data_IF_902576153849
#
_entry.id   IF_902576153849
#
_cell.length_a   1.000
_cell.length_b   1.000
_cell.length_c   1.000
_cell.angle_alpha   90.00
_cell.angle_beta   90.00
_cell.angle_gamma   90.00
#
_symmetry.space_group_name_H-M   'P 1'
#
loop_
_entity.id
_entity.type
_entity.pdbx_description
1 polymer ?
#
# COMPACT_ATOMS: atom_id res chain seq x y z
N UNK A 1 27.58 -5.89 1.51
CA UNK A 1 26.32 -6.05 0.74
C UNK A 1 24.82 -6.26 1.44
N UNK A 2 24.33 -5.31 1.00
CA UNK A 2 22.89 -5.23 1.44
C UNK A 2 21.58 -6.32 1.25
N UNK A 3 21.46 -6.68 -0.03
CA UNK A 3 20.17 -7.26 -0.29
C UNK A 3 21.31 -8.74 -1.15
N UNK A 4 20.46 -9.79 -1.48
CA UNK A 4 20.73 -10.91 -2.42
C UNK A 4 19.91 -11.08 -2.72
N UNK A 5 19.53 -11.06 -4.12
CA UNK A 5 18.08 -11.16 -4.87
C UNK A 5 18.37 -12.92 -5.98
N UNK A 6 17.91 -13.69 -5.58
CA UNK A 6 17.84 -14.92 -6.12
C UNK A 6 16.56 -15.08 -6.45
N UNK A 7 15.98 -14.98 -8.05
CA UNK A 7 14.84 -15.58 -8.76
C UNK A 7 14.57 -16.35 -9.84
N UNK A 8 13.85 -17.04 -9.72
CA UNK A 8 13.72 -17.39 -11.39
C UNK A 8 13.68 -16.34 -12.47
N UNK A 9 13.33 -15.35 -12.30
CA UNK A 9 13.57 -14.06 -13.53
C UNK A 9 14.80 -13.07 -13.40
N UNK A 10 15.02 -13.13 -12.27
CA UNK A 10 16.33 -11.95 -11.65
C UNK A 10 17.64 -13.26 -10.59
N UNK A 11 18.36 -12.66 -10.98
CA UNK A 11 19.92 -12.91 -9.83
C UNK A 11 20.43 -11.44 -9.97
N UNK A 12 20.81 -11.18 -8.96
CA UNK A 12 21.88 -9.87 -8.50
C UNK A 12 21.88 -9.93 -7.21
N UNK A 13 22.38 -8.67 -7.09
CA UNK A 13 22.66 -8.21 -5.36
C UNK A 13 22.98 -6.67 -5.32
N UNK A 14 23.01 -6.24 -4.06
CA UNK A 14 23.22 -4.80 -3.98
C UNK A 14 24.13 -4.51 -2.78
N UNK A 15 24.80 -3.20 -2.83
CA UNK A 15 25.65 -3.07 -2.03
C UNK A 15 26.48 -1.59 -1.77
N UNK A 16 26.77 -1.58 -0.74
CA UNK A 16 27.64 0.10 -0.61
C UNK A 16 28.88 0.05 -1.29
N UNK A 17 29.15 1.08 -1.81
CA UNK A 17 30.15 1.29 -2.85
C UNK A 17 30.76 2.88 -2.64
N UNK A 18 32.07 3.33 -2.33
CA UNK A 18 32.93 4.27 -1.93
C UNK A 18 33.37 4.88 -2.99
N UNK A 19 33.06 4.81 -3.94
CA UNK A 19 33.28 5.59 -5.39
C UNK A 19 32.49 5.09 -6.77
N UNK A 20 32.98 5.96 -7.09
CA UNK A 20 32.29 6.40 -8.92
C UNK A 20 33.48 5.33 -9.52
N UNK A 21 34.51 4.81 -9.37
CA UNK A 21 35.49 3.92 -9.39
C UNK A 21 35.37 2.79 -9.49
N UNK A 22 34.76 2.22 -8.37
CA UNK A 22 34.72 1.67 -7.67
C UNK A 22 32.94 0.81 -8.73
N UNK A 23 32.12 1.26 -9.30
CA UNK A 23 31.22 1.41 -9.78
C UNK A 23 31.44 0.34 -11.34
N UNK A 24 33.09 1.19 -12.24
CA UNK A 24 33.34 0.78 -13.27
C UNK A 24 33.85 -0.65 -13.43
N UNK A 25 34.46 -0.49 -12.25
CA UNK A 25 35.14 -2.16 -12.16
C UNK A 25 34.19 -3.30 -12.04
N UNK A 26 32.97 -2.81 -11.14
CA UNK A 26 31.76 -3.88 -11.46
C UNK A 26 31.17 -3.76 -12.26
N UNK A 27 30.86 -3.03 -13.27
CA UNK A 27 30.36 -3.46 -14.86
C UNK A 27 31.59 -4.43 -15.81
N UNK A 28 32.89 -4.07 -15.27
CA UNK A 28 33.59 -4.97 -15.94
C UNK A 28 34.25 -6.15 -15.34
N UNK A 29 33.32 -6.83 -14.60
CA UNK A 29 33.12 -8.38 -13.96
C UNK A 29 32.96 -8.97 -15.54
N UNK A 30 32.86 -10.17 -15.33
CA UNK A 30 32.75 -11.12 -16.03
C UNK A 30 30.81 -11.40 -15.69
N UNK A 31 30.19 -11.36 -16.85
CA UNK A 31 28.58 -11.58 -16.30
C UNK A 31 27.80 -10.85 -15.49
N UNK A 32 28.51 -9.92 -15.30
CA UNK A 32 27.54 -8.06 -14.89
C UNK A 32 26.25 -7.85 -15.92
N UNK A 33 25.31 -7.66 -16.23
CA UNK A 33 24.53 -7.23 -17.16
C UNK A 33 24.81 -5.75 -17.43
N UNK A 34 23.86 -5.49 -16.08
CA UNK A 34 23.60 -4.15 -15.14
C UNK A 34 23.93 -3.27 -14.26
N UNK A 35 23.98 -2.26 -13.70
CA UNK A 35 24.17 -1.77 -12.74
C UNK A 35 23.47 -0.71 -12.40
N UNK A 36 22.14 -0.58 -11.32
CA UNK A 36 21.37 0.59 -11.53
C UNK A 36 21.68 0.78 -9.60
N UNK A 37 21.66 2.54 -10.06
CA UNK A 37 21.59 3.11 -8.51
C UNK A 37 20.33 2.54 -7.58
N UNK A 38 20.74 2.59 -6.22
CA UNK A 38 20.11 2.37 -5.22
C UNK A 38 18.86 3.69 -4.85
N UNK A 39 17.49 3.64 -4.76
CA UNK A 39 16.73 5.05 -4.15
C UNK A 39 16.63 4.91 -3.19
N UNK A 40 16.25 5.92 -2.45
CA UNK A 40 15.39 5.79 -1.34
C UNK A 40 14.19 6.19 -1.30
N UNK A 41 13.07 5.76 -0.78
CA UNK A 41 11.75 5.54 -0.86
C UNK A 41 10.92 5.85 0.46
N UNK A 42 10.28 7.06 0.82
CA UNK A 42 9.65 7.18 2.19
C UNK A 42 8.61 6.61 2.36
N UNK A 43 8.46 6.41 3.82
CA UNK A 43 7.19 5.38 4.45
C UNK A 43 6.10 6.79 3.53
N UNK A 44 4.60 6.04 3.34
CA UNK A 44 3.60 7.04 3.20
C UNK A 44 3.26 7.35 4.92
N UNK A 45 2.83 8.93 4.37
CA UNK A 45 2.54 9.16 6.16
C UNK A 45 0.84 9.30 5.67
N UNK A 46 0.50 8.46 6.89
CA UNK A 46 -1.15 8.07 7.32
C UNK A 46 -1.67 9.13 7.99
N UNK A 47 -3.20 9.59 7.54
CA UNK A 47 -3.65 10.58 8.61
C UNK A 47 -3.48 9.98 9.81
N UNK A 48 -2.66 10.63 11.10
CA UNK A 48 -2.83 10.30 12.38
C UNK A 48 -3.91 10.33 13.30
N UNK A 49 -4.57 11.10 12.94
CA UNK A 49 -5.80 12.17 13.79
C UNK A 49 -7.06 12.44 12.67
N UNK A 50 -7.44 11.43 11.75
CA UNK A 50 -8.93 11.58 11.26
C UNK A 50 -9.72 11.25 11.99
N UNK A 51 -9.97 12.46 12.80
CA UNK A 51 -11.68 12.73 13.69
C UNK A 51 -12.31 12.69 12.60
N UNK A 52 -13.38 11.41 12.04
CA UNK A 52 -14.60 11.49 11.57
C UNK A 52 -15.50 12.69 12.30
N UNK A 53 -15.83 13.30 11.08
CA UNK A 53 -16.88 14.46 11.43
C UNK A 53 -17.86 13.76 12.03
N UNK A 54 -18.18 14.28 13.13
CA UNK A 54 -19.24 13.61 14.40
C UNK A 54 -20.44 13.18 13.34
N UNK A 55 -20.56 11.82 13.82
CA UNK A 55 -21.44 10.82 13.02
C UNK A 55 -22.72 10.74 13.33
N UNK A 56 -23.86 11.56 12.97
CA UNK A 56 -24.92 11.53 13.25
C UNK A 56 -25.07 10.04 13.47
N UNK A 57 -25.48 9.64 14.86
CA UNK A 57 -26.13 7.77 15.12
C UNK A 57 -26.98 7.38 14.18
N UNK A 58 -27.53 8.40 13.30
CA UNK A 58 -28.67 7.81 12.54
C UNK A 58 -28.13 7.29 10.77
N UNK A 59 -26.63 7.58 10.44
CA UNK A 59 -25.90 7.58 9.20
C UNK A 59 -25.51 6.04 9.22
N UNK A 60 -26.87 5.34 8.83
CA UNK A 60 -26.79 3.88 8.72
C UNK A 60 -25.87 3.00 8.15
N UNK A 61 -24.83 3.95 7.33
CA UNK A 61 -24.42 3.30 6.37
C UNK A 61 -22.73 3.59 6.28
N UNK A 62 -22.26 2.40 6.66
CA UNK A 62 -20.59 2.57 6.58
C UNK A 62 -19.72 3.18 5.55
N UNK A 63 -18.82 4.19 5.82
CA UNK A 63 -17.90 4.19 4.73
C UNK A 63 -17.55 3.21 3.61
N UNK A 64 -17.10 1.77 4.18
CA UNK A 64 -16.62 0.82 3.65
C UNK A 64 -18.29 0.44 2.50
N UNK A 65 -19.29 0.53 3.18
CA UNK A 65 -20.99 0.31 2.18
C UNK A 65 -20.49 0.93 1.16
N UNK A 66 -20.37 2.59 1.19
CA UNK A 66 -20.35 3.59 0.37
C UNK A 66 -19.02 3.17 -0.98
N UNK A 67 -17.92 2.40 -0.54
CA UNK A 67 -16.75 2.25 -1.43
C UNK A 67 -17.00 1.05 -2.06
N UNK A 68 -17.76 0.17 -1.30
CA UNK A 68 -18.20 -1.21 -2.00
C UNK A 68 -19.05 -0.81 -3.18
N UNK A 69 -20.18 -0.12 -2.95
CA UNK A 69 -20.73 0.77 -4.14
C UNK A 69 -20.87 1.17 -5.09
N UNK A 70 -19.36 2.46 -4.83
CA UNK A 70 -19.07 2.74 -5.67
C UNK A 70 -17.98 1.90 -6.64
N UNK A 71 -17.52 1.41 -5.99
CA UNK A 71 -16.64 0.43 -7.07
C UNK A 71 -17.61 -1.19 -7.41
N UNK A 72 -18.61 -1.46 -6.76
CA UNK A 72 -19.46 -2.39 -6.90
C UNK A 72 -19.13 -3.65 -6.75
N UNK A 73 -18.16 -4.00 -5.78
CA UNK A 73 -17.90 -4.57 -5.10
C UNK A 73 -18.82 -5.25 -4.58
N UNK A 74 -20.11 -4.39 -3.63
CA UNK A 74 -21.24 -5.03 -3.13
C UNK A 74 -22.08 -5.54 -4.39
N UNK A 75 -21.99 -5.47 -5.77
CA UNK A 75 -23.01 -6.39 -6.56
C UNK A 75 -22.04 -8.08 -6.88
N UNK A 76 -20.66 -7.41 -7.09
CA UNK A 76 -19.87 -9.06 -6.85
C UNK A 76 -20.30 -9.89 -5.90
N UNK A 77 -20.25 -9.48 -4.82
CA UNK A 77 -20.44 -10.29 -3.64
C UNK A 77 -22.04 -10.62 -3.43
N UNK A 78 -22.93 -10.31 -4.18
CA UNK A 78 -24.25 -10.16 -3.51
C UNK A 78 -25.07 -11.35 -4.83
N UNK A 79 -24.95 -10.27 -6.34
CA UNK A 79 -25.46 -11.30 -7.38
C UNK A 79 -24.28 -12.38 -8.04
N UNK A 80 -23.00 -12.32 -7.77
CA UNK A 80 -22.32 -13.34 -8.31
C UNK A 80 -21.67 -14.40 -7.45
N UNK A 81 -21.73 -14.40 -5.73
CA UNK A 81 -21.34 -14.52 -4.91
C UNK A 81 -19.39 -15.02 -4.73
N UNK A 82 -18.93 -14.07 -5.55
CA UNK A 82 -17.55 -14.37 -5.41
C UNK A 82 -16.74 -13.37 -4.80
N UNK A 83 -15.50 -14.24 -3.69
CA UNK A 83 -15.56 -13.44 -2.79
C UNK A 83 -13.66 -13.54 -2.52
N UNK A 84 -13.01 -13.50 -3.91
CA UNK A 84 -11.40 -14.24 -3.86
C UNK A 84 -11.10 -15.42 -3.65
N UNK A 85 -11.98 -16.31 -2.91
CA UNK A 85 -11.19 -18.00 -2.68
C UNK A 85 -10.08 -18.54 -3.67
N UNK A 86 -9.22 -18.55 -3.48
CA UNK A 86 -7.93 -19.26 -4.47
C UNK A 86 -7.14 -17.93 -4.88
N UNK A 87 -7.34 -16.90 -4.75
CA UNK A 87 -6.45 -15.99 -5.10
C UNK A 87 -5.66 -15.58 -3.95
N UNK A 88 -3.98 -15.19 -4.04
CA UNK A 88 -3.46 -14.97 -3.36
C UNK A 88 -2.53 -13.77 -4.00
N UNK A 89 -2.87 -12.54 -2.62
CA UNK A 89 -2.24 -11.31 -2.87
C UNK A 89 -1.45 -11.28 -2.30
N UNK A 90 -0.23 -10.42 -2.41
CA UNK A 90 0.72 -10.07 -2.02
C UNK A 90 0.64 -8.39 -1.47
N UNK A 91 0.69 -8.40 -0.47
CA UNK A 91 1.02 -6.34 0.20
C UNK A 91 2.87 -6.86 0.44
N UNK A 92 2.78 -5.95 -0.50
CA UNK A 92 4.55 -5.34 -0.23
C UNK A 92 4.05 -4.18 0.59
N UNK A 93 4.40 -4.17 1.89
CA UNK A 93 4.24 -2.67 3.17
C UNK A 93 5.00 -2.91 4.38
N UNK A 94 4.63 -1.83 5.10
CA UNK A 94 5.00 -1.95 6.57
C UNK A 94 5.47 -3.38 7.44
N UNK A 95 4.49 -4.45 6.74
CA UNK A 95 3.98 -5.50 7.30
C UNK A 95 2.81 -5.85 7.18
N UNK A 96 1.94 -6.71 8.14
CA UNK A 96 0.41 -7.41 8.61
C UNK A 96 0.65 -7.59 9.99
N UNK A 97 -0.18 -7.10 10.75
CA UNK A 97 -0.51 -7.90 11.99
C UNK A 97 -1.43 -8.87 11.54
N UNK A 98 -0.89 -9.82 11.49
CA UNK A 98 -1.59 -11.02 11.37
C UNK A 98 -2.22 -11.51 12.38
N UNK A 99 -1.93 -11.21 13.38
CA UNK A 99 -3.16 -11.83 15.07
C UNK A 99 -4.15 -11.06 14.89
N UNK A 100 -4.26 -10.03 14.22
CA UNK A 100 -5.81 -9.02 14.10
C UNK A 100 -7.02 -10.17 13.91
N UNK A 101 -7.75 -9.87 14.78
CA UNK A 101 -8.79 -11.22 14.55
C UNK A 101 -9.89 -10.93 12.68
N UNK A 102 -9.56 -9.94 12.61
CA UNK A 102 -10.27 -9.65 11.45
C UNK A 102 -9.30 -10.41 10.16
N UNK A 103 -8.01 -10.38 10.45
CA UNK A 103 -7.08 -10.88 9.21
C UNK A 103 -6.52 -12.36 10.16
N UNK A 104 -7.16 -12.94 10.63
CA UNK A 104 -7.60 -14.38 10.54
C UNK A 104 -7.22 -14.56 12.13
N UNK A 105 -6.22 -13.98 12.62
CA UNK A 105 -5.02 -14.04 13.98
C UNK A 105 -4.16 -15.31 14.30
N UNK A 106 -3.48 -15.23 12.97
CA UNK A 106 -2.69 -16.23 12.68
C UNK A 106 -1.67 -16.24 11.40
N UNK A 107 -0.67 -16.62 11.26
CA UNK A 107 0.50 -16.83 9.98
C UNK A 107 0.66 -18.02 9.47
N UNK A 108 0.67 -18.03 7.98
CA UNK A 108 1.56 -19.72 7.75
C UNK A 108 0.22 -19.91 6.64
N UNK A 109 0.74 -21.21 6.53
CA UNK A 109 -0.15 -22.12 4.68
C UNK A 109 -1.57 -22.48 4.95
N UNK A 110 -2.02 -22.66 6.56
CA UNK A 110 -3.55 -22.55 7.13
C UNK A 110 -4.39 -21.48 7.18
N UNK A 111 -3.40 -20.05 7.61
CA UNK A 111 -3.90 -19.07 8.11
C UNK A 111 -4.14 -17.99 6.39
N UNK A 112 -5.10 -17.32 6.99
CA UNK A 112 -5.68 -15.66 6.17
C UNK A 112 -4.32 -15.24 5.48
N UNK A 113 -3.35 -14.95 6.40
CA UNK A 113 -2.08 -14.80 6.26
C UNK A 113 -1.52 -15.42 6.06
N UNK A 114 -1.18 -16.27 4.88
CA UNK A 114 -0.60 -17.39 4.47
C UNK A 114 0.98 -17.60 4.13
N UNK A 115 1.64 -16.41 4.12
CA UNK A 115 2.88 -16.45 3.48
C UNK A 115 3.92 -15.11 3.71
N UNK A 116 4.71 -14.96 3.40
CA UNK A 116 5.20 -13.90 3.81
C UNK A 116 6.70 -13.48 4.26
N UNK A 117 7.72 -12.27 4.26
CA UNK A 117 8.85 -12.13 4.30
C UNK A 117 8.91 -10.46 5.09
N UNK A 118 10.24 -10.33 6.15
CA UNK A 118 10.50 -9.58 6.53
C UNK A 118 12.30 -9.23 5.48
N UNK A 119 12.19 -8.16 5.41
CA UNK A 119 13.31 -7.79 4.44
C UNK A 119 14.49 -6.76 4.82
N UNK A 120 13.89 -6.45 6.39
CA UNK A 120 14.53 -5.45 6.80
C UNK A 120 14.35 -5.11 8.00
N UNK A 121 13.43 -5.99 8.77
CA UNK A 121 13.75 -6.04 10.48
C UNK A 121 13.20 -4.86 10.78
N UNK A 122 13.24 -4.59 12.29
CA UNK A 122 12.22 -3.75 12.91
C UNK A 122 14.00 -2.24 13.26
N UNK A 123 14.70 -2.51 13.25
CA UNK A 123 16.02 -1.94 13.34
C UNK A 123 15.83 -0.63 12.24
N UNK A 124 15.59 -0.91 10.96
CA UNK A 124 15.39 -0.40 9.96
C UNK A 124 14.94 0.96 9.71
N UNK A 125 16.03 1.90 9.36
CA UNK A 125 15.41 3.29 9.04
C UNK A 125 16.37 4.17 8.28
N UNK A 126 16.24 5.17 8.49
CA UNK A 126 16.89 6.31 7.58
C UNK A 126 18.41 6.36 8.42
N UNK A 127 18.46 6.15 9.38
CA UNK A 127 19.50 6.57 11.09
C UNK A 127 20.33 4.89 10.27
N UNK A 128 19.49 3.97 10.44
CA UNK A 128 20.23 2.40 10.42
C UNK A 128 19.68 1.93 8.76
N UNK A 129 19.72 1.99 7.54
CA UNK A 129 19.62 1.63 6.32
C UNK A 129 20.60 0.21 6.20
N UNK A 130 20.22 -0.41 7.35
CA UNK A 130 21.36 -1.69 6.70
C UNK A 130 20.39 -2.76 7.47
N UNK A 131 19.19 -3.32 6.45
CA UNK A 131 18.68 -4.32 6.53
C UNK A 131 19.13 -5.71 7.58
N UNK A 132 18.26 -6.24 8.22
CA UNK A 132 18.17 -7.54 8.69
C UNK A 132 17.00 -8.50 8.62
N UNK A 133 17.01 -9.15 7.46
CA UNK A 133 16.05 -10.48 6.60
C UNK A 133 15.88 -11.05 7.87
N UNK A 134 14.01 -11.43 7.60
CA UNK A 134 13.87 -12.88 8.80
C UNK A 134 12.75 -12.69 8.31
N UNK A 135 12.21 -14.69 8.90
CA UNK A 135 10.80 -14.73 8.14
C UNK A 135 9.57 -14.38 8.86
N UNK A 136 9.34 -13.34 9.21
CA UNK A 136 8.40 -12.71 10.52
C UNK A 136 8.13 -11.52 9.83
N UNK A 137 6.42 -11.38 9.15
CA UNK A 137 6.66 -10.16 8.53
C UNK A 137 5.55 -9.19 9.24
N UNK A 138 5.46 -9.86 10.53
CA UNK A 138 4.78 -9.01 11.73
C UNK A 138 4.87 -7.53 11.64
N UNK A 139 4.11 -6.71 11.43
CA UNK A 139 3.85 -5.06 12.16
C UNK A 139 3.55 -5.16 13.45
N UNK A 140 4.56 -5.31 14.78
CA UNK A 140 4.22 -5.22 15.56
C UNK A 140 4.51 -3.97 16.31
N UNK A 141 5.10 -2.95 15.72
CA UNK A 141 5.69 -1.86 16.36
C UNK A 141 5.72 -0.38 15.03
N UNK A 142 5.67 -0.45 14.01
CA UNK A 142 5.04 0.63 13.13
C UNK A 142 4.24 1.02 13.95
N UNK A 143 4.53 2.56 14.16
CA UNK A 143 3.18 3.75 14.36
C UNK A 143 1.89 3.74 12.75
N UNK A 144 2.62 3.50 11.99
CA UNK A 144 1.06 3.54 11.12
C UNK A 144 0.76 2.48 11.04
N UNK A 145 1.52 1.47 11.10
CA UNK A 145 0.47 0.22 10.74
C UNK A 145 -0.26 0.38 9.46
N UNK A 146 0.67 0.03 8.39
CA UNK A 146 -0.08 0.92 6.79
C UNK A 146 -0.17 -0.26 6.30
N UNK A 147 0.29 -1.18 5.96
CA UNK A 147 0.39 -2.71 5.28
C UNK A 147 -0.99 -3.41 6.27
N UNK A 148 -1.08 -3.05 7.62
CA UNK A 148 -2.00 -3.93 7.93
C UNK A 148 -3.78 -3.31 7.83
N UNK A 149 -3.39 -2.05 7.39
CA UNK A 149 -4.52 -1.26 7.08
C UNK A 149 -5.11 -1.47 5.23
N UNK A 150 -3.78 -1.59 4.49
CA UNK A 150 -4.07 -2.30 3.03
C UNK A 150 -4.58 -3.59 3.16
N UNK A 151 -3.85 -4.71 4.24
CA UNK A 151 -4.40 -5.97 4.22
C UNK A 151 -5.79 -5.89 4.09
N UNK A 152 -6.12 -5.18 5.17
CA UNK A 152 -7.83 -4.91 5.70
C UNK A 152 -8.60 -5.20 4.83
N UNK A 153 -8.28 -3.74 4.30
CA UNK A 153 -9.12 -3.66 2.89
C UNK A 153 -9.15 -4.19 1.80
N UNK A 154 -8.05 -5.22 1.45
CA UNK A 154 -7.71 -6.19 0.69
C UNK A 154 -8.74 -7.50 1.19
N UNK A 155 -8.83 -7.93 1.97
CA UNK A 155 -9.44 -9.22 2.26
C UNK A 155 -9.68 -9.54 3.72
N UNK A 156 -9.75 -8.35 4.84
CA UNK A 156 -10.18 -8.37 6.05
C UNK A 156 -12.11 -8.93 6.39
N UNK A 157 -12.23 -9.37 7.07
CA UNK A 157 -13.45 -10.18 7.72
C UNK A 157 -13.72 -9.37 9.06
N UNK A 158 -14.07 -8.46 9.31
CA UNK A 158 -14.51 -7.98 10.37
C UNK A 158 -15.79 -8.69 10.92
N UNK A 159 -16.66 -9.78 10.18
CA UNK A 159 -18.24 -9.89 10.41
C UNK A 159 -17.50 -11.18 11.80
N UNK A 160 -19.04 -10.65 12.96
CA UNK A 160 -19.19 -11.67 13.75
C UNK A 160 -18.12 -11.83 14.48
N UNK A 161 -16.81 -10.59 14.88
CA UNK A 161 -15.56 -10.16 15.73
C UNK A 161 -16.93 -9.63 17.27
N UNK A 162 -16.01 -10.52 18.33
CA UNK A 162 -16.51 -10.09 19.68
C UNK A 162 -15.60 -10.05 20.87
N UNK A 163 -14.13 -9.95 20.26
CA UNK A 163 -13.39 -9.96 20.68
C UNK A 163 -12.88 -8.95 21.53
N UNK A 164 -13.16 -8.73 22.69
CA UNK A 164 -13.01 -6.86 23.30
C UNK A 164 -11.82 -6.33 22.76
N UNK A 165 -11.90 -5.41 22.43
CA UNK A 165 -10.95 -4.21 21.84
C UNK A 165 -10.69 -4.47 20.45
N UNK A 166 -11.40 -5.19 19.95
CA UNK A 166 -11.33 -5.75 18.39
C UNK A 166 -12.82 -5.73 17.70
N UNK A 167 -13.72 -5.26 18.43
CA UNK A 167 -14.98 -5.08 17.97
C UNK A 167 -15.00 -3.75 17.04
N UNK A 168 -15.71 -4.51 15.47
CA UNK A 168 -15.86 -3.17 14.97
C UNK A 168 -17.30 -2.23 15.10
N UNK A 169 -17.40 -1.02 14.99
CA UNK A 169 -18.90 -0.27 15.07
C UNK A 169 -19.40 -1.01 14.28
N UNK A 170 -19.10 -1.55 13.09
CA UNK A 170 -20.12 -1.99 12.15
C UNK A 170 -19.53 -2.92 11.33
N UNK A 171 -20.39 -4.68 11.54
CA UNK A 171 -19.70 -5.66 10.19
C UNK A 171 -19.06 -5.24 9.16
N UNK A 172 -18.08 -5.45 8.83
CA UNK A 172 -17.30 -5.18 7.68
C UNK A 172 -17.21 -6.65 6.25
N UNK A 173 -16.73 -6.37 5.40
CA UNK A 173 -15.62 -6.98 4.19
C UNK A 173 -14.72 -6.35 3.74
N UNK A 174 -13.43 -6.73 3.63
CA UNK A 174 -12.81 -6.45 2.38
C UNK A 174 -12.95 -6.58 1.00
N UNK A 175 -12.50 -6.73 0.16
CA UNK A 175 -13.06 -6.67 -1.30
C UNK A 175 -12.78 -8.21 -1.65
N UNK A 176 -12.07 -8.78 -1.04
CA UNK A 176 -11.65 -10.31 -1.51
C UNK A 176 -11.43 -10.86 0.15
N UNK A 177 -12.57 -11.02 0.54
CA UNK A 177 -12.59 -11.76 2.58
C UNK A 177 -11.80 -13.23 2.19
N UNK A 178 -11.91 -13.66 1.04
CA UNK A 178 -11.89 -15.27 1.32
C UNK A 178 -10.46 -15.50 0.23
N UNK A 179 -9.30 -14.22 -0.16
CA UNK A 179 -8.71 -14.20 -0.98
C UNK A 179 -7.01 -14.47 0.06
N UNK A 180 -5.77 -15.27 0.29
CA UNK A 180 -4.84 -15.37 1.04
C UNK A 180 -3.70 -14.19 0.66
N UNK A 181 -3.54 -13.81 2.24
CA UNK A 181 -2.93 -12.62 2.01
C UNK A 181 -1.55 -12.85 1.75
N UNK A 182 -0.61 -12.40 1.17
CA UNK A 182 0.82 -12.38 1.03
C UNK A 182 1.50 -11.27 2.27
N UNK A 183 2.33 -11.41 2.96
CA UNK A 183 2.63 -10.13 3.54
C UNK A 183 4.12 -9.94 3.78
N UNK A 184 4.44 -8.89 3.22
CA UNK A 184 5.91 -8.74 2.36
C UNK A 184 6.37 -7.34 3.52
N UNK A 185 7.22 -7.66 4.03
CA UNK A 185 7.74 -6.66 4.95
C UNK A 185 9.14 -5.61 4.38
N UNK A 186 8.84 -4.27 4.04
CA UNK A 186 9.74 -3.63 3.55
C UNK A 186 10.38 -2.20 4.68
N UNK A 187 9.49 -2.13 5.53
CA UNK A 187 9.93 -0.92 6.16
C UNK A 187 9.98 -1.32 7.86
N UNK A 188 11.00 -1.05 8.48
CA UNK A 188 11.69 -1.26 9.96
C UNK A 188 10.20 -0.62 11.12
N UNK A 189 10.20 -0.92 12.48
CA UNK A 189 9.66 0.05 12.86
C UNK A 189 9.74 1.70 13.24
N UNK A 190 10.57 2.39 12.71
CA UNK A 190 10.66 3.63 12.43
C UNK A 190 9.67 4.14 11.36
N UNK A 191 9.41 3.28 10.30
CA UNK A 191 8.49 3.65 8.99
C UNK A 191 8.59 5.06 8.62
N UNK A 192 9.98 4.74 8.49
CA UNK A 192 10.28 6.33 7.82
C UNK A 192 11.10 6.64 6.33
N UNK A 193 11.08 5.49 6.01
CA UNK A 193 12.23 4.84 4.68
C UNK A 193 12.58 3.69 4.28
N UNK A 194 12.86 3.27 2.83
CA UNK A 194 12.93 2.18 2.39
C UNK A 194 13.25 1.87 1.40
N UNK A 195 13.95 1.15 0.47
CA UNK A 195 14.65 1.26 -0.69
C UNK A 195 14.70 0.77 -1.62
N UNK A 196 14.61 1.39 -2.85
CA UNK A 196 14.20 0.38 -4.23
C UNK A 196 15.10 -1.26 -4.81
N UNK A 197 16.15 -1.31 -3.61
CA UNK A 197 16.73 -2.71 -4.07
C UNK A 197 15.70 -3.67 -2.89
N UNK A 198 15.32 -3.18 -1.63
CA UNK A 198 14.38 -3.74 -0.90
C UNK A 198 12.99 -3.91 -1.72
N UNK A 199 12.43 -3.07 -2.00
CA UNK A 199 11.39 -3.13 -3.15
C UNK A 199 11.40 -4.13 -4.67
N UNK A 200 12.82 -4.30 -4.91
CA UNK A 200 13.15 -5.54 -6.08
C UNK A 200 12.81 -6.69 -5.61
N UNK A 201 13.49 -7.00 -4.23
CA UNK A 201 13.63 -8.33 -3.80
C UNK A 201 12.44 -8.58 -3.67
N UNK A 202 11.56 -7.58 -2.68
CA UNK A 202 9.96 -8.22 -2.55
C UNK A 202 9.13 -8.65 -3.37
N UNK A 203 9.27 -7.73 -4.61
CA UNK A 203 8.36 -8.14 -5.82
C UNK A 203 9.01 -9.60 -6.63
N UNK A 204 10.15 -9.93 -6.78
CA UNK A 204 10.63 -11.06 -7.21
C UNK A 204 10.07 -12.32 -6.18
N UNK A 205 10.15 -12.07 -4.44
CA UNK A 205 9.80 -13.07 -3.57
C UNK A 205 8.37 -12.97 -3.90
N UNK A 206 7.78 -12.43 -4.14
CA UNK A 206 6.39 -12.67 -4.23
C UNK A 206 6.01 -13.55 -5.06
N UNK A 207 6.63 -12.88 -6.58
CA UNK A 207 6.61 -13.67 -7.67
C UNK A 207 6.51 -14.97 -7.53
N UNK A 208 7.75 -15.35 -6.95
CA UNK A 208 8.17 -16.95 -6.67
C UNK A 208 7.59 -18.03 -5.74
N UNK A 209 7.27 -16.77 -4.74
CA UNK A 209 6.29 -17.57 -3.81
C UNK A 209 4.75 -17.61 -4.55
N UNK A 210 4.67 -17.51 -5.65
CA UNK A 210 3.51 -17.85 -6.48
C UNK A 210 2.31 -16.93 -6.22
N UNK A 211 2.36 -15.43 -5.72
CA UNK A 211 1.31 -14.48 -5.67
C UNK A 211 0.63 -14.22 -6.74
N UNK A 212 -0.84 -14.35 -7.03
CA UNK A 212 -1.46 -13.74 -8.33
C UNK A 212 -1.39 -12.70 -8.85
N UNK A 213 -1.62 -11.85 -7.30
CA UNK A 213 -1.66 -10.27 -7.47
C UNK A 213 -0.66 -9.50 -6.84
N UNK A 214 0.21 -8.75 -6.89
CA UNK A 214 1.10 -7.68 -6.32
C UNK A 214 0.70 -6.74 -6.42
N UNK A 215 0.46 -6.31 -4.78
CA UNK A 215 0.03 -4.80 -4.77
C UNK A 215 0.99 -4.02 -3.64
N UNK A 216 1.22 -2.85 -3.91
CA UNK A 216 2.39 -1.72 -3.20
C UNK A 216 1.49 -0.63 -2.99
N UNK A 217 1.01 -0.29 -2.07
CA UNK A 217 0.55 1.15 -1.39
C UNK A 217 1.57 2.07 -1.32
N UNK A 218 2.74 1.93 -1.78
CA UNK A 218 4.56 2.82 -1.11
C UNK A 218 5.46 3.43 -2.79
N UNK A 219 5.45 4.64 -2.81
CA UNK A 219 6.30 4.48 -3.81
C UNK A 219 7.20 6.40 -3.52
N UNK A 220 7.66 6.30 -4.31
CA UNK A 220 8.32 8.03 -4.27
C UNK A 220 8.05 8.68 -5.36
N UNK A 221 8.13 9.80 -5.94
CA UNK A 221 8.12 10.74 -7.08
C UNK A 221 9.40 10.49 -7.66
N UNK A 222 9.52 10.79 -8.80
CA UNK A 222 10.38 11.17 -9.76
C UNK A 222 10.67 9.22 -10.26
N UNK A 223 10.00 9.24 -10.55
CA UNK A 223 9.61 7.58 -11.17
C UNK A 223 10.68 7.57 -12.94
N UNK A 224 11.50 6.51 -12.67
CA UNK A 224 12.45 6.68 -14.22
C UNK A 224 12.24 4.87 -14.38
N UNK A 225 12.17 5.12 -15.63
CA UNK A 225 11.86 3.26 -16.41
C UNK A 225 13.14 2.75 -16.01
N UNK A 226 14.47 2.88 -15.90
CA UNK A 226 15.52 2.37 -15.52
C UNK A 226 15.57 2.31 -14.12
N UNK A 227 15.02 2.24 -13.09
CA UNK A 227 14.82 1.64 -11.57
C UNK A 227 14.47 0.16 -11.29
N UNK A 228 15.29 -0.15 -10.74
CA UNK A 228 15.17 -1.76 -10.51
C UNK A 228 13.82 -2.64 -9.89
N UNK A 229 13.34 -1.72 -9.40
CA UNK A 229 11.45 -2.10 -8.92
C UNK A 229 11.33 -1.60 -9.77
N UNK A 230 11.20 -0.95 -11.06
CA UNK A 230 10.25 -0.95 -12.21
C UNK A 230 10.47 -1.77 -12.57
N UNK A 231 12.00 -2.19 -13.28
CA UNK A 231 12.36 -3.37 -14.38
C UNK A 231 11.72 -4.42 -13.83
N UNK A 232 11.96 -4.92 -12.33
CA UNK A 232 11.14 -6.05 -12.01
C UNK A 232 9.83 -6.26 -11.59
N UNK A 233 8.88 -5.68 -11.67
CA UNK A 233 7.55 -5.43 -11.99
C UNK A 233 7.48 -5.38 -13.45
N UNK A 234 7.93 -4.77 -14.32
CA UNK A 234 7.78 -4.99 -15.73
C UNK A 234 7.82 -6.59 -15.78
N UNK A 235 9.07 -7.80 -15.82
CA UNK A 235 9.52 -9.01 -15.80
C UNK A 235 8.00 -9.72 -15.37
N UNK A 236 8.23 -9.36 -14.23
CA UNK A 236 6.55 -10.05 -13.23
C UNK A 236 5.34 -9.94 -14.47
N UNK A 237 4.97 -8.73 -14.34
CA UNK A 237 3.89 -8.63 -15.50
C UNK A 237 3.48 -9.58 -16.47
N UNK A 238 4.90 -9.21 -17.19
CA UNK A 238 4.79 -10.05 -18.32
C UNK A 238 5.39 -11.78 -18.26
N UNK A 239 4.73 -12.31 -16.47
CA UNK A 239 4.89 -13.69 -16.40
C UNK A 239 3.27 -14.00 -16.13
N UNK A 240 2.00 -13.10 -15.86
CA UNK A 240 0.99 -12.94 -16.26
C UNK A 240 0.16 -12.67 -14.55
N UNK A 241 1.34 -12.20 -13.48
CA UNK A 241 0.85 -11.53 -12.15
C UNK A 241 0.54 -10.18 -12.40
N UNK A 242 -0.61 -10.09 -12.10
CA UNK A 242 -1.12 -8.45 -11.75
C UNK A 242 -0.95 -7.65 -10.40
N UNK A 243 -0.05 -6.86 -11.18
CA UNK A 243 0.28 -5.70 -10.55
C UNK A 243 -0.42 -3.99 -9.99
N UNK A 244 -1.19 -3.75 -8.62
CA UNK A 244 -1.49 -2.61 -8.20
C UNK A 244 -0.51 -1.58 -7.58
N UNK A 245 -0.05 -0.67 -7.99
CA UNK A 245 0.52 0.53 -7.10
C UNK A 245 0.12 1.63 -7.25
N UNK A 246 0.09 2.04 -5.78
CA UNK A 246 -0.11 3.50 -5.71
C UNK A 246 0.71 4.58 -7.03
N UNK A 247 -0.59 5.65 -7.71
CA UNK A 247 -0.06 6.46 -8.18
C UNK A 247 1.12 7.62 -7.78
N UNK A 248 0.67 7.63 -6.52
CA UNK A 248 1.71 8.87 -5.42
C UNK A 248 0.79 10.02 -4.86
N UNK A 249 1.26 10.59 -3.99
CA UNK A 249 0.34 11.68 -3.25
C UNK A 249 1.02 13.25 -3.71
N UNK A 250 2.04 13.18 -4.24
CA UNK A 250 2.93 14.51 -4.86
C UNK A 250 1.98 15.22 -5.38
N UNK A 251 0.68 15.05 -5.76
CA UNK A 251 0.15 15.77 -6.73
C UNK A 251 -0.05 17.28 -6.98
N UNK A 252 0.24 18.01 -5.40
CA UNK A 252 1.04 19.94 -5.05
C UNK A 252 2.67 20.34 -5.58
N UNK A 253 3.34 18.63 -6.36
CA UNK A 253 4.80 19.13 -6.65
C UNK A 253 4.27 19.47 -8.18
N UNK A 254 3.79 19.36 -8.91
CA UNK A 254 3.39 19.79 -10.30
C UNK A 254 3.52 18.65 -11.16
N UNK A 255 3.71 18.56 -12.43
CA UNK A 255 3.68 17.66 -13.48
C UNK A 255 4.55 16.49 -12.98
N UNK A 256 4.98 15.60 -13.50
CA UNK A 256 5.92 14.13 -13.45
C UNK A 256 6.50 13.61 -12.14
N UNK A 257 5.19 13.90 -11.33
CA UNK A 257 5.05 13.43 -10.04
C UNK A 257 4.49 12.13 -9.62
N UNK A 258 4.34 11.13 -11.00
CA UNK A 258 4.18 9.91 -10.59
C UNK A 258 5.20 9.14 -9.74
N UNK A 259 4.49 8.23 -8.44
CA UNK A 259 5.01 7.28 -8.43
C UNK A 259 6.12 5.99 -9.04
N UNK A 260 7.00 5.51 -8.52
CA UNK A 260 7.94 4.53 -8.80
C UNK A 260 7.52 3.12 -7.68
N UNK A 261 6.72 2.01 -8.36
CA UNK A 261 7.21 1.30 -9.39
C UNK A 261 5.84 1.78 -10.22
N UNK A 262 4.51 2.55 -10.20
CA UNK A 262 3.20 2.25 -10.59
C UNK A 262 3.30 2.83 -12.12
N UNK A 263 3.73 3.25 -12.76
CA UNK A 263 4.44 3.61 -13.96
C UNK A 263 5.31 2.55 -14.52
N UNK A 264 5.47 1.37 -14.31
CA UNK A 264 5.90 0.44 -14.77
C UNK A 264 5.11 -0.51 -16.18
N UNK A 265 5.38 -0.95 -17.31
CA UNK A 265 4.53 -1.29 -18.49
C UNK A 265 3.93 -2.46 -17.82
N UNK A 266 2.34 -2.92 -17.82
CA UNK A 266 1.87 -3.81 -17.17
C UNK A 266 1.52 -3.93 -15.89
N UNK A 267 1.59 -2.69 -15.14
CA UNK A 267 1.08 -1.76 -13.39
C UNK A 267 0.18 -1.31 -14.03
N UNK A 268 -0.97 -1.77 -13.11
CA UNK A 268 -2.42 -0.69 -12.65
C UNK A 268 -1.64 0.51 -11.66
N UNK A 269 -1.47 1.51 -12.40
CA UNK A 269 -1.38 3.11 -11.79
C UNK A 269 -2.53 3.32 -11.08
N UNK A 270 -2.62 3.37 -9.64
CA UNK A 270 -4.25 3.62 -8.88
C UNK A 270 -3.90 4.94 -8.22
N UNK A 271 -4.58 5.81 -8.78
CA UNK A 271 -5.23 7.11 -8.01
C UNK A 271 -6.29 6.97 -7.26
N UNK A 272 -6.83 8.02 -6.54
CA UNK A 272 -7.92 8.03 -5.24
C UNK A 272 -8.72 9.33 -5.60
N UNK A 273 -9.68 9.19 -5.36
CA UNK A 273 -10.92 10.03 -5.12
C UNK A 273 -11.65 9.52 -4.00
N UNK A 274 -12.18 10.96 -3.82
CA UNK A 274 -12.89 11.28 -2.30
C UNK A 274 -14.37 10.78 -2.43
N UNK A 275 -15.28 10.22 -1.78
CA UNK A 275 -16.42 10.48 -1.55
C UNK A 275 -17.05 11.17 -1.32
N UNK A 276 -18.20 11.62 -2.77
CA UNK A 276 -18.89 12.54 -2.89
C UNK A 276 -20.04 12.63 -1.99
N UNK A 277 -20.31 11.47 -0.85
CA UNK A 277 -21.11 11.60 0.55
C UNK A 277 -20.24 12.19 1.59
N UNK A 278 -19.57 13.37 1.20
CA UNK A 278 -18.96 13.98 2.72
C UNK A 278 -20.26 14.21 3.35
N UNK A 279 -20.60 14.43 4.38
CA UNK A 279 -21.73 14.93 5.07
C UNK A 279 -21.58 16.12 4.84
N UNK A 280 -22.34 17.32 4.35
CA UNK A 280 -22.29 18.92 4.00
C UNK A 280 -22.86 19.31 4.83
N UNK A 281 -22.31 19.64 6.39
CA UNK A 281 -23.08 20.15 7.54
C UNK A 281 -24.02 21.83 6.57
N UNK A 282 -25.32 21.30 5.89
CA UNK A 282 -26.20 22.40 5.80
C UNK A 282 -26.83 22.93 6.67
N UNK A 283 -27.06 24.95 7.00
CA UNK A 283 -27.98 24.85 8.01
C UNK A 283 -28.85 25.72 7.02
N UNK A 284 -30.18 25.76 7.06
CA UNK A 284 -31.28 26.33 6.59
C UNK A 284 -31.54 27.36 7.26
N UNK A 285 -31.27 28.73 6.32
CA UNK A 285 -31.89 30.00 7.36
C UNK A 285 -33.52 29.64 7.60
N UNK A 286 -33.87 31.32 8.17
CA UNK A 286 -35.12 31.27 8.23
C UNK A 286 -35.90 31.40 6.95
N UNK A 287 -35.15 32.29 5.69
CA UNK A 287 -35.49 32.70 4.92
C UNK A 287 -35.36 32.21 3.55
N UNK A 288 -35.13 30.85 3.98
CA UNK A 288 -34.90 29.33 3.35
C UNK A 288 -33.10 29.39 2.08
N UNK A 289 -32.56 30.40 2.60
CA UNK A 289 -31.00 30.38 2.28
C UNK A 289 -30.09 28.99 2.73
N UNK A 290 -29.32 28.40 1.97
CA UNK A 290 -28.44 27.33 1.93
C UNK A 290 -27.24 27.60 2.57
N UNK A 291 -26.12 27.68 3.69
CA UNK A 291 -25.27 28.16 4.38
C UNK A 291 -24.79 26.90 4.24
N UNK A 292 -23.42 26.35 3.33
CA UNK A 292 -22.57 25.05 3.21
C UNK A 292 -21.23 25.58 4.63
N UNK A 293 -21.38 24.60 5.29
CA UNK A 293 -19.99 24.39 6.24
C UNK A 293 -19.54 23.93 6.09
N UNK A 294 -17.93 24.26 5.30
CA UNK A 294 -16.31 23.73 5.48
C UNK A 294 -16.41 23.19 6.35
N UNK A 295 -15.83 21.90 6.78
CA UNK A 295 -14.83 21.66 8.51
C UNK A 295 -13.70 22.42 8.22
N UNK A 296 -13.18 23.17 8.69
CA UNK A 296 -12.11 24.13 8.97
C UNK A 296 -11.08 23.17 8.83
N UNK A 297 -10.15 22.78 8.17
CA UNK A 297 -8.74 21.96 8.29
C UNK A 297 -7.94 23.76 8.69
N UNK A 298 -7.36 23.13 9.82
CA UNK A 298 -6.35 24.19 10.51
C UNK A 298 -5.10 24.94 9.42
N UNK A 299 -5.22 26.35 10.00
CA UNK A 299 -4.52 27.23 9.51
C UNK A 299 -4.99 28.38 7.96
N UNK A 300 -5.63 29.63 8.26
CA UNK A 300 -6.29 30.17 7.28
C UNK A 300 -5.59 30.78 6.32
N UNK A 301 -6.29 31.46 5.31
CA UNK A 301 -6.09 31.67 3.84
C UNK A 301 -7.06 31.91 3.20
N UNK A 302 -7.59 33.33 3.12
CA UNK A 302 -8.68 33.52 2.32
C UNK A 302 -7.87 33.45 0.84
N UNK A 303 -8.72 32.63 -0.27
CA UNK A 303 -8.27 32.66 -1.32
C UNK A 303 -9.64 32.35 -2.44
N UNK A 304 -10.27 32.81 -2.84
CA UNK A 304 -11.44 32.66 -3.74
C UNK A 304 -10.97 32.04 -4.86
N UNK A 305 -10.91 30.75 -5.46
CA UNK A 305 -11.30 30.39 -6.93
C UNK A 305 -11.36 29.34 -6.35
N UNK A 306 -12.61 28.66 -7.30
CA UNK A 306 -13.08 27.06 -7.57
C UNK A 306 -11.67 26.81 -8.39
N UNK A 307 -10.67 26.06 -7.28
CA UNK A 307 -10.34 24.57 -8.31
C UNK A 307 -10.35 23.33 -7.57
N UNK A 308 -10.58 22.82 -8.14
CA UNK A 308 -10.75 21.51 -7.75
C UNK A 308 -9.25 20.43 -7.20
N UNK A 309 -8.99 20.80 -6.24
CA UNK A 309 -8.12 20.71 -5.26
C UNK A 309 -8.05 18.94 -4.83
N UNK A 310 -7.64 17.92 -5.62
CA UNK A 310 -7.73 17.36 -5.42
C UNK A 310 -6.57 16.34 -4.50
N UNK A 311 -7.43 16.30 -3.55
CA UNK A 311 -6.12 15.68 -2.24
C UNK A 311 -6.97 14.53 -1.60
N UNK A 312 -6.24 13.35 -2.21
CA UNK A 312 -6.35 12.48 -2.25
C UNK A 312 -5.70 11.73 -1.19
N UNK A 313 -6.71 11.28 -0.05
CA UNK A 313 -5.83 10.03 1.16
C UNK A 313 -5.74 8.93 0.41
N UNK A 314 -4.71 8.55 0.26
CA UNK A 314 -4.37 7.38 -0.72
C UNK A 314 -4.77 6.11 0.36
N UNK A 315 -5.80 5.11 -0.03
CA UNK A 315 -5.05 3.97 -1.20
C UNK A 315 -6.37 3.16 -1.29
N UNK A 316 -6.87 3.12 -2.63
CA UNK A 316 -8.01 2.21 -2.93
C UNK A 316 -7.76 1.65 -4.43
N UNK A 317 -7.78 0.53 -4.63
CA UNK A 317 -8.39 -0.44 -4.94
C UNK A 317 -7.96 -1.27 -6.31
N UNK A 318 -8.08 -2.35 -6.25
CA UNK A 318 -7.86 -3.33 -8.01
C UNK A 318 -9.59 -3.32 -8.14
N UNK A 319 -9.49 -3.07 -10.06
CA UNK A 319 -10.36 -3.30 -10.93
C UNK A 319 -11.15 -4.89 -10.59
#
# INVERSE_FOLDING_TARGET
MRQIISSSLFNGASFSVDSQHSIKMIESIPNVIAVYPVYSIPAPDPLKNYIPLERNADDDETHLVISHDLTGVDQVHQEMKVFGNGVRVAVIDTGVDYSHPALGGCFGGQCKVGFGYDFVGNEYSAGNPNPIPDDDPMDNCSQSSHGTHVAGIVAANGTGITQAGFIPFQPFLGVAPQATIGAYRVFGCAGDTTSSDVMTAAIYRAFDDKADIITMSVGSAGAYTERSDMIAAQRVSEQGVYLTFSFGNAGSMGLQTCGSPSISPGAIAVASIDNLHAAQLQLFTPDNETIFYLPGTAFGGWQTTVQSIIIVNGEFFIR
#
